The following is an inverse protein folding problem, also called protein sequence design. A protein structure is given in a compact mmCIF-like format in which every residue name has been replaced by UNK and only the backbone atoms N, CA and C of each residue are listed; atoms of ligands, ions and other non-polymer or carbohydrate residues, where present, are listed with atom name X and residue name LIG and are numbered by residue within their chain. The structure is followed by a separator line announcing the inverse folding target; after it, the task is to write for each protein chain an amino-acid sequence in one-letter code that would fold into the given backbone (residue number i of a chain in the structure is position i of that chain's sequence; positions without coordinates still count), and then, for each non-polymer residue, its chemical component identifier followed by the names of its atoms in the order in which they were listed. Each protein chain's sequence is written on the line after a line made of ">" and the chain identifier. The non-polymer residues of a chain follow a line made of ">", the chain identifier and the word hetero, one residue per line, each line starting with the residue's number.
data_IF_336339672219
#
_entry.id   IF_336339672219
#
_cell.length_a   1.000
_cell.length_b   1.000
_cell.length_c   1.000
_cell.angle_alpha   90.00
_cell.angle_beta   90.00
_cell.angle_gamma   90.00
#
_symmetry.space_group_name_H-M   'P 1'
#
loop_
_entity.id
_entity.type
_entity.pdbx_description
1 polymer ?
#
# COMPACT_ATOMS: atom_id res chain seq x y z
N UNK A 1 -0.34 54.26 27.66
CA UNK A 1 -1.15 53.36 27.67
C UNK A 1 -0.76 52.82 26.28
N UNK A 2 0.05 51.75 26.32
CA UNK A 2 0.47 50.86 25.47
C UNK A 2 -0.09 49.54 25.39
N UNK A 3 -1.30 49.04 24.72
CA UNK A 3 -1.89 48.33 24.55
C UNK A 3 -0.82 46.71 23.88
N UNK A 4 -0.58 46.25 24.32
CA UNK A 4 -0.15 45.03 23.77
C UNK A 4 -0.94 44.02 23.01
N UNK A 5 -0.65 43.93 21.85
CA UNK A 5 -1.97 42.97 20.85
C UNK A 5 -1.29 41.72 21.38
N UNK A 6 -3.00 41.52 22.46
CA UNK A 6 -3.32 39.66 22.79
C UNK A 6 -2.99 39.08 20.95
N UNK A 7 -2.27 38.14 21.73
CA UNK A 7 -1.81 36.81 20.79
C UNK A 7 -2.94 35.86 21.00
N UNK A 8 -4.28 36.33 20.83
CA UNK A 8 -4.86 35.08 20.67
C UNK A 8 -4.73 34.34 19.53
N UNK A 9 -3.70 33.78 19.57
CA UNK A 9 -3.55 32.17 18.17
C UNK A 9 -5.19 31.46 18.80
N UNK A 10 -6.03 30.86 17.50
CA UNK A 10 -7.34 30.11 18.17
C UNK A 10 -6.49 29.09 18.82
N UNK A 11 -7.35 28.63 19.70
CA UNK A 11 -7.27 27.29 20.20
C UNK A 11 -6.89 26.43 19.07
N UNK A 12 -7.58 26.08 18.02
CA UNK A 12 -7.19 25.45 16.96
C UNK A 12 -5.69 25.74 16.65
N UNK A 13 -5.42 26.41 16.29
CA UNK A 13 -3.96 27.01 16.06
C UNK A 13 -3.10 26.25 16.46
N UNK A 14 -3.41 26.18 17.89
CA UNK A 14 -2.46 25.95 18.97
C UNK A 14 -2.38 24.70 18.70
N UNK A 15 -3.38 23.85 18.66
CA UNK A 15 -3.47 22.22 18.46
C UNK A 15 -3.17 21.74 17.21
N UNK A 16 -3.25 22.32 16.00
CA UNK A 16 -2.88 22.70 14.99
C UNK A 16 -0.99 22.24 14.46
N UNK A 17 -0.81 23.44 15.07
CA UNK A 17 0.53 23.79 15.30
C UNK A 17 1.51 22.46 16.35
N UNK A 18 0.54 21.56 16.95
CA UNK A 18 1.15 20.37 17.56
C UNK A 18 0.84 19.26 16.28
N UNK A 19 0.49 19.25 15.40
CA UNK A 19 -0.08 17.83 14.33
C UNK A 19 0.66 18.68 13.17
N UNK A 20 1.76 18.53 12.99
CA UNK A 20 3.06 19.06 11.89
C UNK A 20 2.80 17.42 11.39
N UNK A 21 3.03 17.31 9.66
CA UNK A 21 3.21 16.62 8.94
C UNK A 21 4.75 15.52 9.24
N UNK A 22 5.61 16.24 9.85
CA UNK A 22 6.96 15.66 9.99
C UNK A 22 6.38 14.47 11.22
N UNK A 23 6.13 15.58 11.84
CA UNK A 23 5.96 14.70 13.55
C UNK A 23 4.91 13.22 13.34
N UNK A 24 4.22 13.34 12.70
CA UNK A 24 3.30 12.20 12.35
C UNK A 24 4.11 11.13 11.17
N UNK A 25 4.59 11.41 10.46
CA UNK A 25 5.13 10.74 10.11
C UNK A 25 6.90 10.12 10.58
N UNK A 26 7.32 10.56 10.97
CA UNK A 26 8.72 9.90 11.74
C UNK A 26 7.86 9.72 13.50
N UNK A 27 6.93 10.26 13.65
CA UNK A 27 6.23 9.36 15.36
C UNK A 27 7.04 7.75 15.47
N UNK A 28 7.82 7.81 16.84
CA UNK A 28 8.61 6.59 16.97
C UNK A 28 7.40 5.69 17.15
N UNK A 29 6.28 5.78 17.79
CA UNK A 29 5.48 4.83 18.24
C UNK A 29 4.55 4.02 16.82
N UNK A 30 4.56 5.01 15.50
CA UNK A 30 3.93 4.90 14.19
C UNK A 30 5.16 3.59 13.65
N UNK A 31 4.77 2.02 14.39
CA UNK A 31 5.65 0.76 13.32
C UNK A 31 4.59 0.11 13.38
N UNK A 32 3.48 0.14 12.42
CA UNK A 32 2.68 -0.44 12.15
C UNK A 32 1.95 -1.76 13.26
N UNK A 33 2.36 -1.54 14.52
CA UNK A 33 2.28 -2.14 15.76
C UNK A 33 0.72 -2.46 15.49
N UNK A 34 0.16 -3.34 15.36
CA UNK A 34 -1.38 -4.40 15.62
C UNK A 34 -1.96 -3.22 13.90
N UNK A 35 -1.69 -3.50 13.14
CA UNK A 35 -1.93 -3.57 11.75
C UNK A 35 -2.15 -4.64 10.99
N UNK A 36 -2.76 -5.55 10.34
CA UNK A 36 -2.63 -6.60 9.26
C UNK A 36 -2.39 -5.87 7.97
N UNK A 37 -1.80 -6.07 7.55
CA UNK A 37 -1.59 -6.01 5.65
C UNK A 37 -1.18 -7.39 4.86
N UNK A 38 -1.87 -6.98 3.93
CA UNK A 38 -2.16 -8.41 3.11
C UNK A 38 -0.96 -8.01 1.74
N UNK A 39 -0.50 -8.45 1.03
CA UNK A 39 0.19 -8.35 -0.42
C UNK A 39 -0.17 -9.50 -1.15
N UNK A 40 -0.94 -8.78 -1.95
CA UNK A 40 -1.73 -9.85 -3.26
C UNK A 40 -0.68 -9.73 -4.15
N UNK A 41 0.25 -10.78 -4.96
CA UNK A 41 1.33 -10.76 -5.21
C UNK A 41 1.93 -12.45 -5.79
N UNK A 42 3.31 -12.17 -5.65
CA UNK A 42 3.99 -13.20 -5.82
C UNK A 42 4.49 -14.23 -4.49
N UNK A 43 3.56 -14.22 -4.09
CA UNK A 43 4.30 -15.09 -2.84
C UNK A 43 5.65 -13.68 -2.17
N UNK A 44 5.93 -14.96 -0.94
CA UNK A 44 7.01 -14.09 0.11
C UNK A 44 7.91 -14.95 0.37
N UNK A 45 9.43 -14.66 0.19
CA UNK A 45 10.05 -15.05 1.00
C UNK A 45 10.80 -14.93 2.53
N UNK A 46 10.39 -15.41 3.26
CA UNK A 46 10.44 -15.11 4.46
C UNK A 46 11.84 -15.23 5.10
N UNK A 47 12.26 -16.26 4.46
CA UNK A 47 13.85 -16.15 5.54
C UNK A 47 14.72 -15.36 4.82
N UNK A 48 14.09 -14.80 3.44
CA UNK A 48 14.90 -13.67 3.35
C UNK A 48 14.79 -12.19 3.69
N UNK A 49 13.96 -11.88 3.92
CA UNK A 49 13.32 -10.86 5.04
C UNK A 49 13.96 -11.17 6.62
N UNK A 50 13.32 -11.99 7.07
CA UNK A 50 14.62 -12.31 8.31
C UNK A 50 15.71 -11.92 8.65
N UNK A 51 16.56 -12.70 7.60
CA UNK A 51 17.83 -12.41 8.09
C UNK A 51 18.32 -10.89 7.62
N UNK A 52 17.86 -10.41 6.47
CA UNK A 52 17.95 -9.05 6.58
C UNK A 52 17.89 -8.07 7.44
N UNK A 53 16.06 -8.13 7.89
CA UNK A 53 15.80 -7.77 9.40
C UNK A 53 16.85 -7.28 10.60
N UNK A 54 17.17 -8.97 10.65
CA UNK A 54 18.43 -9.67 11.88
C UNK A 54 19.35 -8.86 11.39
N UNK A 55 20.15 -8.76 10.28
CA UNK A 55 21.31 -8.10 10.15
C UNK A 55 21.37 -6.17 10.71
N UNK A 56 20.07 -5.93 10.83
CA UNK A 56 19.31 -4.51 10.71
C UNK A 56 19.17 -4.44 12.33
N UNK A 57 19.33 -5.41 13.43
CA UNK A 57 19.15 -5.77 14.51
C UNK A 57 17.50 -5.25 14.68
N UNK A 58 16.82 -5.80 14.04
CA UNK A 58 15.10 -5.76 13.93
C UNK A 58 14.63 -6.97 13.89
N UNK A 59 13.44 -7.21 14.28
CA UNK A 59 12.99 -8.93 14.40
C UNK A 59 11.35 -8.20 13.48
N UNK A 60 10.87 -8.82 12.50
CA UNK A 60 9.79 -9.05 11.98
C UNK A 60 8.88 -10.21 12.64
N UNK A 61 7.58 -9.87 12.36
CA UNK A 61 6.52 -10.90 12.61
C UNK A 61 6.36 -12.01 11.82
N UNK A 62 6.46 -13.41 12.17
CA UNK A 62 6.24 -14.33 11.35
C UNK A 62 5.32 -13.96 9.96
N UNK A 63 5.55 -14.56 8.84
CA UNK A 63 4.20 -14.23 7.52
C UNK A 63 3.76 -15.36 7.64
N UNK A 64 2.57 -14.98 7.50
CA UNK A 64 1.03 -16.16 7.08
C UNK A 64 1.26 -15.76 5.59
N UNK A 65 0.30 -16.64 4.94
CA UNK A 65 -0.04 -16.57 3.75
C UNK A 65 -0.85 -18.28 2.88
N UNK A 66 -1.21 -17.79 1.77
CA UNK A 66 -1.26 -18.95 1.09
C UNK A 66 -1.21 -18.97 -0.54
N UNK A 67 -1.09 -20.11 -1.07
CA UNK A 67 -0.73 -19.82 -2.58
C UNK A 67 -1.80 -20.27 -3.11
N UNK A 68 -2.63 -19.19 -3.85
CA UNK A 68 -3.99 -19.40 -4.84
C UNK A 68 -3.77 -19.43 -6.10
N UNK A 69 -5.12 -20.43 -6.38
CA UNK A 69 -5.07 -21.46 -8.14
C UNK A 69 -6.28 -21.49 -8.30
N UNK A 70 -6.15 -21.57 -9.50
CA UNK A 70 -7.47 -21.52 -10.45
C UNK A 70 -8.30 -22.50 -9.75
N UNK A 71 -9.59 -22.85 -9.86
CA UNK A 71 -10.41 -23.41 -9.93
C UNK A 71 -10.29 -24.82 -7.72
N UNK A 72 -9.73 -24.24 -7.02
CA UNK A 72 -9.47 -24.26 -5.45
C UNK A 72 -10.05 -23.39 -4.74
N UNK A 73 -11.34 -23.93 -4.08
CA UNK A 73 -11.86 -22.70 -3.44
C UNK A 73 -10.84 -22.44 -2.07
N UNK A 74 -10.13 -23.32 -1.66
CA UNK A 74 -9.39 -22.56 -0.59
C UNK A 74 -7.75 -22.39 -1.01
N UNK A 75 -6.76 -21.77 -0.52
CA UNK A 75 -5.76 -21.76 -0.74
C UNK A 75 -4.92 -22.71 -0.61
N UNK A 76 -3.50 -22.88 -0.97
CA UNK A 76 -2.59 -24.08 -0.79
C UNK A 76 -1.88 -23.89 0.94
N UNK A 77 -1.28 -24.29 1.45
CA UNK A 77 -0.48 -24.01 2.62
C UNK A 77 0.39 -22.94 1.87
N UNK A 78 1.14 -21.76 2.92
CA UNK A 78 2.33 -20.95 2.71
C UNK A 78 3.41 -21.47 2.85
N UNK A 79 4.17 -22.00 2.30
CA UNK A 79 5.57 -22.64 2.46
C UNK A 79 6.77 -21.41 2.88
N UNK A 80 6.19 -20.47 2.95
CA UNK A 80 7.26 -19.38 3.73
C UNK A 80 8.32 -18.89 2.31
N UNK A 81 7.49 -18.91 0.74
CA UNK A 81 8.35 -19.00 -0.46
C UNK A 81 7.78 -17.80 -1.24
N UNK A 82 8.37 -17.37 -2.11
CA UNK A 82 7.46 -16.74 -3.38
C UNK A 82 8.20 -17.72 -4.56
N UNK A 83 7.01 -17.51 -5.60
CA UNK A 83 6.69 -18.51 -6.79
C UNK A 83 8.23 -16.91 -7.79
N UNK A 84 8.34 -16.42 -7.75
CA UNK A 84 8.70 -15.24 -8.51
C UNK A 84 9.06 -13.97 -7.78
N UNK A 85 10.46 -13.37 -7.99
CA UNK A 85 11.31 -12.52 -7.37
C UNK A 85 10.74 -11.18 -7.55
N UNK A 86 9.07 -10.68 -6.79
CA UNK A 86 8.60 -9.59 -6.70
C UNK A 86 7.80 -9.21 -5.24
N UNK A 87 7.41 -9.98 -4.83
CA UNK A 87 6.49 -10.35 -4.02
C UNK A 87 7.41 -9.71 -2.02
N UNK A 88 8.82 -10.42 -2.16
CA UNK A 88 9.39 -10.52 -1.43
C UNK A 88 10.13 -8.78 -1.79
N UNK A 89 10.18 -8.54 -2.28
CA UNK A 89 10.64 -6.53 -2.67
C UNK A 89 9.62 -6.13 -1.69
N UNK A 90 8.08 -6.18 -2.46
CA UNK A 90 7.22 -5.62 -2.17
C UNK A 90 6.92 -5.31 -0.58
N UNK A 91 7.35 -6.80 0.23
CA UNK A 91 7.63 -7.16 1.27
C UNK A 91 8.67 -5.81 2.93
N UNK A 92 9.44 -6.27 1.87
CA UNK A 92 11.07 -5.22 2.53
C UNK A 92 10.42 -4.14 2.10
N UNK A 93 9.63 -3.42 1.09
CA UNK A 93 9.23 -1.78 1.10
C UNK A 93 8.48 -1.86 3.00
N UNK A 94 7.41 -2.56 2.51
CA UNK A 94 6.01 -2.43 3.92
C UNK A 94 6.82 -2.49 5.22
N UNK A 95 7.84 -3.61 5.32
CA UNK A 95 8.11 -4.24 6.73
C UNK A 95 9.41 -2.73 7.30
N UNK A 96 10.03 -2.16 6.16
CA UNK A 96 11.13 -1.21 6.10
C UNK A 96 10.55 0.35 6.69
N UNK A 97 9.08 0.50 6.29
CA UNK A 97 8.35 1.76 6.78
C UNK A 97 7.67 1.60 7.93
N UNK A 98 6.97 0.09 8.46
CA UNK A 98 6.46 -0.34 9.47
C UNK A 98 6.62 -1.94 9.75
N UNK A 99 7.93 -1.88 10.37
CA UNK A 99 8.30 -2.77 10.75
C UNK A 99 7.68 -3.70 11.81
N UNK A 100 6.45 -3.49 12.51
CA UNK A 100 5.85 -4.36 12.98
C UNK A 100 3.94 -4.21 12.64
N UNK A 101 4.05 -4.41 11.53
CA UNK A 101 2.59 -5.13 10.78
C UNK A 101 2.49 -6.37 10.71
N UNK A 102 1.39 -7.44 11.08
CA UNK A 102 1.19 -8.48 11.16
C UNK A 102 0.61 -8.74 9.14
N UNK A 103 1.84 -9.60 8.45
CA UNK A 103 1.84 -9.05 6.88
C UNK A 103 1.40 -10.98 6.60
N UNK A 104 0.47 -10.21 5.76
CA UNK A 104 0.23 -11.94 5.18
C UNK A 104 0.79 -11.92 3.56
N UNK A 105 0.80 -13.18 3.18
CA UNK A 105 1.39 -13.43 1.84
C UNK A 105 0.55 -14.10 0.79
N UNK A 106 -0.42 -13.21 -0.29
CA UNK A 106 -1.12 -14.54 -0.95
C UNK A 106 -0.33 -14.40 -2.83
N UNK A 107 0.33 -15.16 -2.78
CA UNK A 107 0.59 -15.66 -3.69
C UNK A 107 -0.54 -16.00 -5.26
N UNK A 108 -0.50 -15.30 -6.25
CA UNK A 108 -1.69 -15.55 -7.06
C UNK A 108 -0.95 -15.44 -8.54
N UNK A 109 0.40 -16.27 -8.82
CA UNK A 109 0.61 -16.07 -10.12
C UNK A 109 1.12 -17.53 -9.63
N UNK A 110 1.34 -18.21 -8.71
CA UNK A 110 1.75 -19.62 -8.12
C UNK A 110 3.35 -20.23 -9.10
N UNK A 111 3.83 -21.79 -8.85
CA UNK A 111 4.52 -22.12 -9.37
C UNK A 111 4.96 -21.68 -11.44
N UNK A 112 3.65 -21.47 -11.48
CA UNK A 112 3.82 -21.21 -13.61
C UNK A 112 3.71 -19.38 -13.63
N UNK A 113 3.95 -19.14 -13.27
CA UNK A 113 3.64 -17.60 -12.60
C UNK A 113 2.56 -17.10 -13.56
N UNK A 114 1.58 -17.70 -14.08
CA UNK A 114 0.37 -16.92 -14.66
C UNK A 114 -0.66 -16.56 -13.34
N UNK A 115 -0.97 -15.27 -13.54
CA UNK A 115 -2.15 -14.51 -12.58
C UNK A 115 -3.48 -14.48 -13.44
N UNK A 116 -4.45 -15.07 -13.67
CA UNK A 116 -5.89 -15.17 -13.58
C UNK A 116 -6.51 -14.24 -12.16
N UNK A 117 -7.37 -13.28 -13.35
CA UNK A 117 -8.46 -12.41 -12.27
C UNK A 117 -9.44 -13.08 -11.75
N UNK A 118 -10.30 -14.18 -11.87
CA UNK A 118 -10.82 -14.66 -10.47
C UNK A 118 -9.90 -15.16 -9.75
N UNK A 119 -8.34 -15.93 -9.75
CA UNK A 119 -7.73 -16.37 -8.47
C UNK A 119 -7.05 -14.63 -7.45
N UNK A 120 -7.12 -13.56 -8.22
CA UNK A 120 -6.70 -12.28 -7.60
C UNK A 120 -8.31 -11.75 -6.47
N UNK A 121 -9.66 -11.69 -7.53
CA UNK A 121 -10.44 -11.38 -6.73
C UNK A 121 -10.84 -12.64 -5.25
N UNK A 122 -10.52 -13.63 -5.63
CA UNK A 122 -10.57 -15.31 -4.67
C UNK A 122 -9.66 -14.51 -3.76
N UNK A 123 -8.55 -14.18 -4.12
CA UNK A 123 -7.55 -13.47 -2.81
C UNK A 123 -7.80 -12.52 -2.12
N UNK A 124 -8.68 -11.56 -2.79
CA UNK A 124 -8.76 -10.06 -2.46
C UNK A 124 -10.28 -10.77 -1.03
N UNK A 125 -10.90 -11.51 -1.31
CA UNK A 125 -12.53 -11.85 -1.01
C UNK A 125 -11.60 -12.52 0.37
N UNK A 126 -10.52 -13.57 0.52
CA UNK A 126 -9.61 -13.96 1.29
C UNK A 126 -9.08 -13.30 2.68
N UNK A 127 -8.46 -12.34 2.26
CA UNK A 127 -8.08 -11.14 3.07
C UNK A 127 -8.62 -10.49 3.45
N UNK A 128 -10.11 -10.21 2.78
CA UNK A 128 -11.53 -9.58 3.73
C UNK A 128 -11.89 -10.06 4.62
N UNK A 129 -12.66 -11.36 4.59
CA UNK A 129 -13.12 -11.97 4.95
C UNK A 129 -12.07 -12.91 6.45
N UNK A 130 -11.50 -13.58 6.20
CA UNK A 130 -10.44 -14.68 6.63
C UNK A 130 -9.70 -14.52 7.47
N UNK A 131 -8.86 -13.51 6.90
CA UNK A 131 -7.38 -12.61 7.45
C UNK A 131 -7.98 -11.25 7.97
N UNK A 132 -8.96 -10.91 8.15
CA UNK A 132 -9.51 -9.49 8.57
C UNK A 132 -8.31 -8.75 8.26
N UNK A 133 -8.10 -8.51 7.27
CA UNK A 133 -7.05 -7.25 6.93
C UNK A 133 -7.22 -5.96 6.74
N UNK A 134 -6.77 -5.31 7.28
CA UNK A 134 -6.83 -3.67 7.24
C UNK A 134 -6.46 -3.05 6.17
N UNK A 135 -5.12 -3.51 5.82
CA UNK A 135 -4.27 -2.91 4.35
C UNK A 135 -4.07 -3.87 3.62
N UNK A 136 -4.95 -4.04 2.05
CA UNK A 136 -4.53 -4.81 0.73
C UNK A 136 -3.80 -4.25 -0.10
N UNK A 137 -2.36 -4.74 -0.43
CA UNK A 137 -1.81 -3.85 -1.23
C UNK A 137 -1.37 -4.94 -2.77
N UNK A 138 -2.02 -4.17 -3.85
CA UNK A 138 -2.12 -4.93 -5.02
C UNK A 138 -1.10 -3.88 -5.96
N UNK A 139 0.06 -5.23 -6.21
CA UNK A 139 1.40 -4.49 -6.89
C UNK A 139 1.27 -5.18 -8.53
N UNK A 140 -0.16 -5.05 -8.64
CA UNK A 140 -0.22 -5.90 -9.87
C UNK A 140 -1.45 -5.25 -10.78
N UNK A 141 -1.70 -5.51 -11.86
CA UNK A 141 -2.70 -5.05 -12.93
C UNK A 141 -3.24 -5.71 -14.07
N UNK A 142 -4.49 -5.48 -14.78
CA UNK A 142 -4.81 -5.69 -16.07
C UNK A 142 -4.49 -4.79 -16.95
N UNK A 143 -4.44 -4.81 -17.83
CA UNK A 143 -3.98 -3.38 -18.88
C UNK A 143 -5.44 -3.54 -19.36
N UNK A 144 -5.89 -2.06 -19.20
CA UNK A 144 -7.58 -2.12 -20.51
C UNK A 144 -8.26 -2.76 -21.38
N UNK A 145 -6.88 -2.93 -22.40
CA UNK A 145 -7.12 -3.97 -23.38
C UNK A 145 -7.26 -5.73 -23.49
N UNK A 146 -6.78 -5.83 -21.73
CA UNK A 146 -6.88 -7.22 -21.40
C UNK A 146 -8.54 -7.17 -20.67
N UNK A 147 -9.18 -6.25 -20.18
CA UNK A 147 -10.08 -6.40 -19.23
C UNK A 147 -11.32 -5.61 -19.96
N UNK A 148 -11.59 -5.79 -20.95
CA UNK A 148 -12.48 -5.22 -22.34
C UNK A 148 -13.99 -5.80 -21.81
N UNK A 149 -14.16 -7.21 -20.97
CA UNK A 149 -15.49 -7.72 -21.00
C UNK A 149 -16.40 -7.40 -19.42
N UNK A 150 -17.06 -6.45 -20.18
CA UNK A 150 -17.94 -5.47 -18.93
C UNK A 150 -18.09 -6.34 -17.96
N UNK A 151 -18.36 -7.33 -18.11
CA UNK A 151 -18.95 -8.55 -16.46
C UNK A 151 -17.84 -8.69 -15.88
N UNK A 152 -16.79 -9.04 -16.21
CA UNK A 152 -15.41 -9.26 -15.76
C UNK A 152 -14.97 -7.90 -15.03
N UNK A 153 -15.00 -6.76 -15.57
CA UNK A 153 -14.59 -5.83 -15.07
C UNK A 153 -15.55 -4.72 -14.08
N UNK A 154 -16.73 -5.10 -14.07
CA UNK A 154 -17.99 -4.97 -13.06
C UNK A 154 -17.59 -5.94 -11.65
N UNK A 155 -17.77 -7.49 -11.89
CA UNK A 155 -17.00 -7.79 -11.15
C UNK A 155 -16.19 -7.69 -10.32
N UNK A 156 -14.79 -7.33 -10.49
CA UNK A 156 -13.40 -6.90 -10.24
C UNK A 156 -14.01 -5.65 -9.67
N UNK A 157 -14.50 -4.53 -9.77
CA UNK A 157 -14.92 -3.82 -9.13
C UNK A 157 -15.61 -3.53 -7.76
N UNK A 158 -16.44 -4.82 -7.85
CA UNK A 158 -17.47 -5.14 -6.77
C UNK A 158 -16.80 -5.81 -5.79
N UNK A 159 -15.58 -6.45 -6.03
CA UNK A 159 -14.54 -6.93 -5.12
C UNK A 159 -13.67 -5.85 -4.64
N UNK A 160 -13.63 -4.70 -5.41
CA UNK A 160 -12.68 -3.14 -4.56
C UNK A 160 -13.86 -2.93 -3.56
N UNK A 161 -15.35 -2.70 -4.33
CA UNK A 161 -15.98 -1.90 -3.28
C UNK A 161 -16.71 -2.35 -2.08
N UNK A 162 -16.59 -4.08 -1.97
CA UNK A 162 -16.89 -4.64 -0.93
C UNK A 162 -15.51 -4.25 0.28
N UNK A 163 -14.26 -4.26 -0.13
CA UNK A 163 -13.08 -4.18 0.66
C UNK A 163 -13.51 -2.43 1.44
N UNK A 164 -13.76 -1.59 0.29
CA UNK A 164 -14.02 -0.64 1.17
C UNK A 164 -15.35 -0.36 2.20
N UNK A 165 -16.33 -0.82 1.56
CA UNK A 165 -17.35 -1.45 2.54
C UNK A 165 -17.08 -1.69 3.82
N UNK A 166 -16.07 -2.45 3.79
CA UNK A 166 -15.33 -3.40 5.55
C UNK A 166 -14.60 -2.90 5.66
N UNK A 167 -14.46 -1.48 5.30
CA UNK A 167 -12.93 -0.12 6.43
C UNK A 167 -11.62 -1.30 5.85
N UNK A 168 -11.06 -2.08 4.63
CA UNK A 168 -9.83 -2.25 4.13
C UNK A 168 -9.68 -1.12 3.33
N UNK A 169 -8.59 -0.42 3.46
CA UNK A 169 -7.27 -0.10 2.74
C UNK A 169 -7.11 -0.73 1.50
N UNK A 170 -7.39 -0.47 0.17
CA UNK A 170 -7.21 -1.03 -1.08
C UNK A 170 -5.56 -0.40 -1.56
N UNK A 171 -4.55 -0.64 -1.71
CA UNK A 171 -3.70 0.51 -2.65
C UNK A 171 -3.23 -0.34 -3.80
N UNK A 172 -3.78 0.05 -5.41
CA UNK A 172 -3.38 -0.43 -6.12
C UNK A 172 -2.51 0.31 -7.03
N UNK A 173 -1.02 -0.05 -7.38
CA UNK A 173 -0.27 0.55 -8.59
C UNK A 173 -0.99 0.42 -9.94
N UNK A 174 -0.41 1.30 -10.49
CA UNK A 174 -1.02 2.13 -11.31
C UNK A 174 0.18 1.54 -12.72
N UNK A 175 -0.29 1.48 -14.08
CA UNK A 175 0.39 1.09 -14.86
C UNK A 175 1.76 1.65 -14.92
N UNK A 176 3.03 0.79 -15.36
CA UNK A 176 4.67 1.24 -15.43
C UNK A 176 4.76 2.17 -16.25
N UNK A 177 3.59 2.53 -17.19
CA UNK A 177 3.70 3.41 -18.74
C UNK A 177 2.11 4.93 -18.66
N UNK A 178 1.51 4.75 -17.35
CA UNK A 178 0.86 5.17 -16.86
C UNK A 178 1.30 7.20 -17.60
N UNK A 179 0.68 7.54 -17.93
CA UNK A 179 -0.23 7.60 -18.47
C UNK A 179 -1.16 7.22 -20.04
N UNK A 180 0.09 6.77 -20.68
CA UNK A 180 0.01 5.68 -22.02
C UNK A 180 -0.67 4.72 -21.41
N UNK A 181 -1.05 3.81 -20.66
CA UNK A 181 -1.75 2.58 -20.88
C UNK A 181 -2.56 2.80 -19.54
N UNK A 182 -3.84 2.95 -19.52
CA UNK A 182 -4.86 2.31 -18.19
C UNK A 182 -4.75 0.93 -17.78
N UNK A 183 -4.41 0.70 -16.26
CA UNK A 183 -4.63 -0.69 -16.15
C UNK A 183 -5.57 -0.40 -14.78
N UNK A 184 -5.99 -1.67 -14.24
CA UNK A 184 -6.93 -2.31 -13.08
C UNK A 184 -6.81 -3.00 -12.70
N UNK A 185 -6.76 -2.67 -11.12
CA UNK A 185 -7.32 -1.97 -9.89
C UNK A 185 -7.38 -0.71 -9.73
N UNK A 186 -6.17 -0.13 -9.95
CA UNK A 186 -6.27 0.81 -9.98
C UNK A 186 -6.85 2.48 -10.36
N UNK A 187 -7.25 2.21 -11.98
CA UNK A 187 -8.40 3.07 -12.77
C UNK A 187 -9.60 3.03 -12.30
N UNK A 188 -10.14 1.71 -10.73
CA UNK A 188 -10.89 2.00 -10.33
C UNK A 188 -11.24 2.80 -9.13
N UNK A 189 -10.31 3.56 -8.68
CA UNK A 189 -10.44 4.60 -7.64
C UNK A 189 -11.71 5.83 -7.67
N UNK A 190 -12.49 5.94 -6.89
CA UNK A 190 -11.77 5.93 -5.74
C UNK A 190 -12.01 5.21 -4.68
N UNK A 191 -12.86 4.13 -4.44
CA UNK A 191 -12.98 2.98 -3.62
C UNK A 191 -11.81 2.41 -2.85
N UNK A 192 -10.49 2.72 -4.16
CA UNK A 192 -9.28 2.54 -3.59
C UNK A 192 -8.51 3.55 -3.65
N UNK A 193 -6.99 3.26 -3.21
CA UNK A 193 -6.30 4.26 -3.39
C UNK A 193 -5.00 4.02 -4.53
N UNK A 194 -5.31 4.58 -5.59
CA UNK A 194 -4.75 4.33 -6.62
C UNK A 194 -2.76 5.08 -6.64
N UNK A 195 -1.81 4.26 -7.24
CA UNK A 195 -0.57 5.08 -6.85
C UNK A 195 0.32 4.44 -7.92
N UNK A 196 0.56 5.74 -8.53
CA UNK A 196 2.02 6.00 -9.32
C UNK A 196 3.34 5.86 -9.19
N UNK A 197 4.18 5.80 -9.54
CA UNK A 197 5.83 6.05 -9.17
C UNK A 197 5.96 7.35 -9.77
N UNK A 198 7.17 7.98 -8.55
CA UNK A 198 7.99 9.55 -8.91
C UNK A 198 9.20 9.12 -8.27
N UNK A 199 10.22 9.94 -8.78
CA UNK A 199 11.22 9.94 -8.18
C UNK A 199 11.80 10.83 -6.93
N UNK A 200 11.18 10.51 -5.66
CA UNK A 200 11.25 11.14 -4.59
C UNK A 200 12.49 10.23 -3.67
N UNK A 201 13.46 11.18 -3.28
CA UNK A 201 14.60 11.10 -2.87
C UNK A 201 14.47 9.84 -1.71
N UNK A 202 13.29 10.47 -0.53
CA UNK A 202 13.02 9.88 0.67
C UNK A 202 12.04 8.82 0.52
N UNK A 203 11.53 7.62 0.71
CA UNK A 203 10.99 6.29 0.87
C UNK A 203 9.47 7.02 2.16
N UNK A 204 9.33 7.86 2.38
CA UNK A 204 8.12 9.14 3.18
C UNK A 204 7.86 9.74 2.80
N UNK A 205 8.68 10.39 1.44
CA UNK A 205 8.03 11.65 0.13
C UNK A 205 6.43 10.74 -0.64
N UNK A 206 6.10 11.59 -0.94
CA UNK A 206 4.43 11.39 -1.86
C UNK A 206 4.10 11.97 -2.19
N UNK A 207 3.39 12.56 -3.51
CA UNK A 207 2.03 13.55 -3.94
C UNK A 207 1.18 12.94 -4.15
N UNK A 208 0.05 13.87 -3.89
CA UNK A 208 -1.54 13.96 -4.07
C UNK A 208 -1.22 15.03 -5.96
N UNK A 209 -1.51 13.90 -7.35
CA UNK A 209 -1.17 14.64 -7.84
C UNK A 209 -2.38 14.26 -9.25
N UNK A 210 -3.38 13.99 -9.19
CA UNK A 210 -4.84 13.52 -9.63
C UNK A 210 -4.30 13.71 -11.44
N UNK A 211 -3.91 12.59 -12.12
CA UNK A 211 -4.24 12.48 -13.85
C UNK A 211 -4.63 10.84 -13.93
N UNK A 212 -6.38 11.35 -14.58
CA UNK A 212 -7.40 10.24 -14.87
C UNK A 212 -8.25 9.63 -13.26
N UNK A 213 -8.40 8.59 -13.26
CA UNK A 213 -8.27 7.80 -11.76
C UNK A 213 -6.62 7.56 -11.03
N UNK A 214 -5.86 8.04 -11.65
CA UNK A 214 -4.60 7.83 -10.66
C UNK A 214 -4.58 9.00 -9.73
N UNK A 215 -4.41 8.89 -8.38
CA UNK A 215 -4.54 9.94 -7.32
C UNK A 215 -3.21 10.52 -6.80
N UNK A 216 -2.59 9.24 -6.21
CA UNK A 216 -1.05 9.72 -5.57
C UNK A 216 0.20 8.81 -6.51
N UNK A 217 1.10 9.77 -5.85
CA UNK A 217 2.76 9.55 -6.55
C UNK A 217 3.51 8.98 -5.16
N UNK A 218 4.32 7.79 -5.42
CA UNK A 218 4.63 7.43 -3.77
C UNK A 218 6.23 7.43 -4.50
N UNK A 219 7.22 6.93 -3.76
CA UNK A 219 8.80 6.53 -3.88
C UNK A 219 8.75 5.50 -4.64
N UNK A 220 9.20 5.11 -6.04
CA UNK A 220 9.25 4.44 -6.97
C UNK A 220 10.20 3.16 -6.65
N UNK A 221 10.73 3.10 -5.85
CA UNK A 221 12.23 2.10 -6.14
C UNK A 221 12.18 0.89 -4.32
N UNK A 222 12.45 -0.17 -4.76
CA UNK A 222 12.95 -0.66 -3.41
C UNK A 222 14.30 -1.15 -3.18
N UNK A 223 14.87 -1.80 -2.63
CA UNK A 223 16.38 -2.24 -2.17
C UNK A 223 16.57 -3.78 -1.75
N UNK A 224 15.69 -4.27 -2.50
CA UNK A 224 15.57 -6.03 -2.72
C UNK A 224 15.76 -6.66 -3.92
N UNK A 225 16.14 -7.29 -4.59
CA UNK A 225 16.05 -7.80 -6.04
C UNK A 225 16.41 -7.27 -6.84
N UNK A 226 16.82 -7.98 -8.09
CA UNK A 226 17.86 -7.73 -9.18
C UNK A 226 17.06 -6.36 -9.96
N UNK A 227 15.34 -6.16 -9.64
CA UNK A 227 15.15 -5.09 -10.63
C UNK A 227 14.71 -3.85 -9.60
N UNK A 228 15.16 -3.54 -8.18
CA UNK A 228 14.03 -2.96 -7.34
C UNK A 228 14.87 -1.38 -7.35
N UNK A 229 16.25 -1.16 -7.77
CA UNK A 229 16.55 0.10 -8.23
C UNK A 229 15.93 0.82 -9.23
N UNK A 230 15.22 0.09 -10.22
CA UNK A 230 14.57 0.18 -11.83
C UNK A 230 13.09 0.82 -10.74
N UNK A 231 12.71 2.61 -11.54
CA UNK A 231 11.30 2.83 -11.14
C UNK A 231 10.03 2.24 -11.67
N UNK A 232 9.51 1.62 -10.72
CA UNK A 232 7.80 1.22 -10.62
C UNK A 232 6.90 1.19 -10.13
N UNK A 233 5.70 1.46 -10.50
CA UNK A 233 4.51 1.68 -9.47
C UNK A 233 4.44 0.52 -8.44
N UNK A 234 4.68 -0.78 -9.05
CA UNK A 234 4.84 -1.66 -7.94
C UNK A 234 5.55 -1.94 -6.92
N UNK A 235 6.24 -0.65 -6.68
CA UNK A 235 7.16 -0.23 -5.57
C UNK A 235 6.64 1.42 -4.91
N UNK A 236 5.77 1.62 -6.27
CA UNK A 236 5.26 2.78 -5.24
C UNK A 236 4.10 2.72 -4.22
N UNK A 237 3.16 1.97 -4.87
CA UNK A 237 2.16 1.34 -3.93
C UNK A 237 2.39 0.45 -2.33
N UNK A 238 3.20 -0.29 -2.38
CA UNK A 238 3.76 -0.40 -0.84
C UNK A 238 4.46 0.46 -0.41
N UNK A 239 4.87 1.32 -0.87
CA UNK A 239 5.44 2.34 -0.09
C UNK A 239 4.38 3.06 0.67
N UNK A 240 3.31 3.85 -0.23
CA UNK A 240 1.73 4.39 0.11
C UNK A 240 1.35 3.41 1.33
N UNK A 241 1.62 2.59 1.08
CA UNK A 241 0.18 1.28 1.95
C UNK A 241 1.59 1.55 3.25
N UNK A 242 2.34 0.97 3.69
CA UNK A 242 3.62 1.22 4.19
C UNK A 242 3.11 2.87 5.09
N UNK A 243 3.14 4.04 4.97
CA UNK A 243 2.93 4.78 5.10
C UNK A 243 1.24 4.75 6.37
N UNK A 244 0.46 4.94 5.30
CA UNK A 244 -0.73 4.03 5.77
C UNK A 244 -0.84 3.53 7.20
N UNK A 245 -0.12 1.92 7.01
CA UNK A 245 0.05 1.30 8.32
C UNK A 245 0.52 2.26 9.31
N UNK A 246 1.72 3.13 8.79
CA UNK A 246 2.34 4.02 10.39
C UNK A 246 1.36 4.60 11.13
N UNK A 247 0.06 5.18 9.97
CA UNK A 247 -1.00 6.18 10.60
C UNK A 247 -2.07 5.24 11.62
N UNK A 248 -2.33 4.08 10.51
CA UNK A 248 -3.32 3.14 11.30
C UNK A 248 -2.90 2.31 12.70
N UNK A 249 -1.45 2.62 13.12
CA UNK A 249 -0.91 1.94 14.28
C UNK A 249 -0.71 2.82 15.34
N UNK A 250 -1.39 4.11 14.89
CA UNK A 250 -1.20 5.23 15.98
C UNK A 250 -2.68 5.67 16.11
N UNK A 251 -3.88 5.32 15.17
CA UNK A 251 -4.70 5.21 15.35
C UNK A 251 -5.75 4.38 14.57
N UNK A 252 -6.38 2.79 14.98
CA UNK A 252 -6.28 1.86 14.31
C UNK A 252 -7.67 1.72 13.81
N UNK A 253 -8.83 2.66 13.98
CA UNK A 253 -10.47 2.73 14.02
C UNK A 253 -10.39 3.33 12.89
N UNK A 254 -9.55 4.73 11.96
CA UNK A 254 -9.23 4.88 11.11
C UNK A 254 -10.23 4.55 9.35
N UNK A 255 -10.93 4.74 8.96
CA UNK A 255 -11.89 4.78 7.85
C UNK A 255 -11.22 4.86 6.50
N UNK A 256 -11.23 4.18 5.28
CA UNK A 256 -10.41 4.62 4.15
C UNK A 256 -10.53 6.18 3.84
N UNK A 257 -11.92 6.84 3.85
CA UNK A 257 -11.61 7.93 3.53
C UNK A 257 -10.85 9.31 4.32
N UNK A 258 -11.11 8.85 5.63
CA UNK A 258 -10.16 9.45 6.62
C UNK A 258 -8.73 9.55 6.30
N UNK A 259 -8.24 8.36 6.27
CA UNK A 259 -6.75 8.06 5.83
C UNK A 259 -6.44 8.40 4.76
N UNK A 260 -7.34 8.24 3.59
CA UNK A 260 -7.00 8.85 2.34
C UNK A 260 -6.90 10.82 2.52
N UNK A 261 -7.63 11.55 3.40
CA UNK A 261 -7.75 12.62 3.51
C UNK A 261 -6.62 13.15 4.46
N UNK A 262 -6.35 12.33 5.23
CA UNK A 262 -4.65 12.36 5.90
C UNK A 262 -3.49 12.22 4.83
N UNK A 263 -3.65 11.63 4.12
CA UNK A 263 -2.49 11.12 2.98
C UNK A 263 -2.52 12.34 2.43
N UNK A 264 -3.65 12.69 1.56
CA UNK A 264 -4.30 14.33 1.08
C UNK A 264 -3.48 15.52 1.77
N UNK A 265 -3.59 15.54 2.89
CA UNK A 265 -3.06 16.81 3.92
C UNK A 265 -1.70 16.26 3.93
N UNK A 266 -0.67 15.34 4.31
CA UNK A 266 0.70 15.18 4.35
C UNK A 266 1.10 15.52 3.21
N UNK A 267 0.69 15.22 2.12
CA UNK A 267 0.92 15.64 0.96
C UNK A 267 0.76 16.94 -0.04
N UNK A 268 0.36 18.08 0.88
CA UNK A 268 1.09 19.03 0.52
C UNK A 268 2.22 19.78 1.24
N UNK A 269 2.63 19.21 2.31
CA UNK A 269 3.46 19.72 3.36
C UNK A 269 4.78 19.19 2.17
N UNK A 270 4.92 18.32 1.51
CA UNK A 270 5.98 17.99 0.69
C UNK A 270 6.07 19.42 -0.42
N UNK A 271 5.06 19.57 -1.15
CA UNK A 271 5.14 20.58 -2.14
C UNK A 271 5.52 21.85 -1.58
N UNK A 272 5.49 22.09 -0.45
CA UNK A 272 6.18 23.63 0.46
C UNK A 272 7.31 23.58 0.49
N UNK A 273 8.02 22.25 0.31
CA UNK A 273 9.37 22.32 1.03
C UNK A 273 10.41 22.41 -1.16
N UNK A 274 9.90 21.66 -1.93
CA UNK A 274 10.17 21.97 -3.18
C UNK A 274 10.27 23.29 -3.71
N UNK A 275 11.82 23.65 -3.74
CA UNK A 275 11.80 25.17 -4.61
C UNK A 275 11.40 24.85 -6.03
N UNK A 276 10.35 26.35 -6.18
CA UNK A 276 9.80 25.91 -8.39
C UNK A 276 11.29 26.05 -8.79
#
# INVERSE_FOLDING_TARGET
>A
MSASPSNNGDVFDDVFALLTPERLLHDPRATGEGVTVCLIDSGVDQAVLEERFRQRGQQIYPIAGGIFTAGSQQPLPYEGKQSTPHGTTVADIVLSLAPRVRLYSADVFGPQGSCELDVVMQALHWAIAEWKCKIINLSLGVPEQRLQQVQRRYQFLRAIEEGYFHDVLIFAAAHNEHPLTRSYPAAFAPPLISVDKSAFADPLQFAYNLREQIEFQAHGRGRLGPFASEPATSWAAPHLAGIAARILSLRPGLKPFEVKTILYWLSKHFRNESPA
#
